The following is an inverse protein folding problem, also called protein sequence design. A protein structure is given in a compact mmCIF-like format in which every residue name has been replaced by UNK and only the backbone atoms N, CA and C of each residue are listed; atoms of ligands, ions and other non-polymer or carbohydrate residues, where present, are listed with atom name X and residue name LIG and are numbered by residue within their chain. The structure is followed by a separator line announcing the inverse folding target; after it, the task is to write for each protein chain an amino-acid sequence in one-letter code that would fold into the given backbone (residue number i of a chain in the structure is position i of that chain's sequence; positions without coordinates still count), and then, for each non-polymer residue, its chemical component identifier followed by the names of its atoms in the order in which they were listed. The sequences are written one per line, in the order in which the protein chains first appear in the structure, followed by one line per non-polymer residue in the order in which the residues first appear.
data_IF_557130539235
#
_entry.id   IF_557130539235
#
_cell.length_a   1.000
_cell.length_b   1.000
_cell.length_c   1.000
_cell.angle_alpha   90.00
_cell.angle_beta   90.00
_cell.angle_gamma   90.00
#
_symmetry.space_group_name_H-M   'P 1'
#
loop_
_entity.id
_entity.type
_entity.pdbx_description
1 polymer ?
#
# COMPACT_ATOMS: atom_id res chain seq x y z
N UNK A 1 27.53 -13.51 11.21
CA UNK A 1 26.96 -13.00 9.75
C UNK A 1 26.69 -11.58 10.05
N UNK A 2 27.18 -10.96 8.24
CA UNK A 2 26.65 -9.57 8.38
C UNK A 2 24.89 -9.25 8.51
N UNK A 3 24.43 -8.47 8.67
CA UNK A 3 23.26 -8.03 8.51
C UNK A 3 22.69 -7.39 7.44
N UNK A 4 21.90 -7.43 6.62
CA UNK A 4 20.90 -6.90 5.35
C UNK A 4 21.13 -5.41 5.92
N UNK A 5 21.14 -4.69 5.98
CA UNK A 5 20.99 -2.98 6.23
C UNK A 5 20.15 -2.14 5.41
N UNK A 6 18.96 -1.80 6.03
CA UNK A 6 18.51 -0.46 5.48
C UNK A 6 18.96 0.77 5.66
N UNK A 7 19.20 1.31 4.73
CA UNK A 7 19.85 2.55 4.94
C UNK A 7 18.49 3.47 5.74
N UNK A 8 19.66 4.27 6.39
CA UNK A 8 19.05 5.32 6.81
C UNK A 8 18.33 6.47 6.02
N UNK A 9 18.83 6.71 4.93
CA UNK A 9 18.23 7.58 3.90
C UNK A 9 18.08 6.59 2.65
N UNK A 10 16.71 6.56 2.58
CA UNK A 10 16.11 5.77 1.29
C UNK A 10 16.41 6.17 0.15
N UNK A 11 16.20 5.81 -0.97
CA UNK A 11 16.00 6.31 -2.45
C UNK A 11 15.34 4.98 -2.88
N UNK A 12 15.01 5.15 -4.37
CA UNK A 12 14.25 4.13 -5.08
C UNK A 12 15.43 2.90 -5.13
N UNK A 13 16.60 3.57 -5.72
CA UNK A 13 17.86 2.55 -6.29
C UNK A 13 18.42 2.12 -5.45
N UNK A 14 18.27 3.13 -4.41
CA UNK A 14 18.58 1.51 -2.34
C UNK A 14 17.96 0.54 -1.97
N UNK A 15 16.05 1.00 -2.42
CA UNK A 15 14.88 -0.18 -2.14
C UNK A 15 14.91 -1.14 -2.94
N UNK A 16 15.40 -0.54 -4.82
CA UNK A 16 15.79 -1.56 -5.34
C UNK A 16 16.67 -2.63 -5.04
N UNK A 17 17.72 -1.74 -4.52
CA UNK A 17 19.06 -2.95 -4.35
C UNK A 17 18.79 -3.92 -2.74
N UNK A 18 17.77 -3.47 -2.31
CA UNK A 18 17.52 -3.96 -0.82
C UNK A 18 16.27 -4.93 -1.22
N UNK A 19 15.67 -5.33 -2.27
CA UNK A 19 15.11 -5.96 -3.05
C UNK A 19 15.93 -7.48 -3.55
N UNK A 20 16.97 -7.04 -3.82
CA UNK A 20 17.72 -8.08 -4.19
C UNK A 20 18.63 -8.61 -3.16
N UNK A 21 19.08 -8.06 -2.00
CA UNK A 21 19.25 -8.32 -1.00
C UNK A 21 18.73 -9.62 -0.13
N UNK A 22 17.13 -9.27 -0.19
CA UNK A 22 16.99 -10.22 1.17
C UNK A 22 16.12 -11.42 0.12
N UNK A 23 16.51 -11.42 -1.11
CA UNK A 23 15.75 -12.70 -1.68
C UNK A 23 16.29 -13.80 -1.41
N UNK A 24 17.46 -14.23 -0.67
CA UNK A 24 18.24 -14.92 -0.13
C UNK A 24 17.38 -15.57 1.53
N UNK A 25 16.56 -14.47 1.85
CA UNK A 25 16.44 -14.26 3.42
C UNK A 25 17.15 -14.77 4.61
N UNK A 26 18.39 -15.03 4.51
CA UNK A 26 19.45 -16.20 5.52
C UNK A 26 19.96 -15.59 6.22
N UNK A 27 20.26 -14.05 6.04
CA UNK A 27 20.75 -12.76 6.92
C UNK A 27 19.53 -12.40 7.52
N UNK A 28 20.35 -12.01 9.08
CA UNK A 28 19.15 -10.93 9.84
C UNK A 28 19.25 -9.89 8.92
N UNK A 29 18.07 -9.46 9.19
CA UNK A 29 17.71 -7.80 8.56
C UNK A 29 18.02 -6.58 9.67
N UNK A 30 18.75 -5.91 9.33
CA UNK A 30 18.43 -4.28 10.40
C UNK A 30 18.03 -3.15 9.17
N UNK A 31 16.87 -2.66 10.86
CA UNK A 31 15.83 -1.89 10.18
C UNK A 31 16.28 -0.55 11.12
N UNK A 32 16.79 0.44 10.88
CA UNK A 32 17.10 1.27 11.88
C UNK A 32 16.15 2.27 12.28
N UNK A 33 16.07 2.88 13.69
CA UNK A 33 15.13 3.14 14.13
C UNK A 33 14.70 4.77 13.64
N UNK A 34 15.46 5.17 13.01
CA UNK A 34 14.92 6.48 11.72
C UNK A 34 14.88 6.05 10.11
N UNK A 35 13.89 6.29 9.41
CA UNK A 35 14.46 5.73 8.06
C UNK A 35 14.28 7.21 7.31
N UNK A 36 14.55 8.04 6.66
CA UNK A 36 14.34 9.17 5.85
C UNK A 36 13.89 8.64 4.19
N UNK A 37 12.80 8.48 3.66
CA UNK A 37 12.64 8.07 2.63
C UNK A 37 12.31 9.49 1.58
N UNK A 38 13.28 9.31 0.64
CA UNK A 38 13.62 10.37 -0.67
C UNK A 38 12.28 10.72 -1.49
N UNK A 39 11.81 9.41 -1.68
CA UNK A 39 10.83 9.37 -2.88
C UNK A 39 9.43 9.03 -1.91
N UNK A 40 8.68 9.17 -3.23
CA UNK A 40 7.04 8.56 -2.47
C UNK A 40 6.40 7.18 -2.31
N UNK A 41 7.36 6.31 -3.54
CA UNK A 41 7.06 4.93 -3.39
C UNK A 41 8.21 3.85 -2.59
N UNK A 42 9.27 4.89 -1.61
CA UNK A 42 9.81 4.19 -1.01
C UNK A 42 9.75 3.55 0.03
N UNK A 43 9.05 3.73 1.10
CA UNK A 43 7.79 3.15 1.81
C UNK A 43 7.61 1.87 1.60
N UNK A 44 6.86 2.09 0.43
CA UNK A 44 5.90 0.57 -0.14
C UNK A 44 7.00 -0.39 -0.53
N UNK A 45 8.14 0.03 -1.32
CA UNK A 45 9.09 -1.14 -1.71
C UNK A 45 10.22 -1.52 -0.99
N UNK A 46 10.38 -0.85 0.06
CA UNK A 46 11.14 -1.35 1.76
C UNK A 46 10.13 -2.01 2.43
N UNK A 47 9.28 -1.85 2.64
CA UNK A 47 8.02 -2.33 3.65
C UNK A 47 7.91 -4.12 2.52
N UNK A 48 7.69 -3.31 0.90
CA UNK A 48 7.55 -5.09 0.53
C UNK A 48 8.94 -6.37 0.50
N UNK A 49 10.19 -5.17 0.30
CA UNK A 49 11.31 -6.01 1.09
C UNK A 49 10.83 -6.86 2.09
N UNK A 50 11.01 -6.05 3.12
CA UNK A 50 11.04 -6.28 4.61
C UNK A 50 9.83 -7.51 4.85
N UNK A 51 8.56 -7.44 4.11
CA UNK A 51 7.83 -8.88 3.65
C UNK A 51 7.85 -10.19 3.29
N UNK A 52 9.13 -9.56 2.20
CA UNK A 52 9.85 -10.92 1.33
C UNK A 52 10.63 -11.73 2.36
N UNK A 53 11.29 -11.09 2.61
CA UNK A 53 12.63 -11.61 3.96
C UNK A 53 11.65 -11.88 5.06
N UNK A 54 10.41 -11.43 5.50
CA UNK A 54 10.05 -12.28 6.81
C UNK A 54 9.45 -13.25 7.06
N UNK A 55 8.76 -13.43 5.06
CA UNK A 55 7.93 -14.77 4.71
C UNK A 55 8.91 -15.87 4.24
N UNK A 56 10.08 -15.46 4.10
CA UNK A 56 11.41 -16.52 3.42
C UNK A 56 11.51 -17.75 4.52
N UNK A 57 11.69 -18.71 4.08
CA UNK A 57 11.44 -19.88 4.79
C UNK A 57 12.91 -20.08 6.28
N UNK A 58 13.85 -19.16 6.00
CA UNK A 58 14.89 -19.42 6.71
C UNK A 58 15.37 -18.46 7.97
N UNK A 59 16.05 -18.53 8.74
CA UNK A 59 15.88 -18.03 9.98
C UNK A 59 15.49 -15.97 9.97
N UNK A 60 14.31 -16.01 10.28
CA UNK A 60 13.81 -14.17 10.17
C UNK A 60 14.39 -13.55 11.37
N UNK A 61 15.57 -13.57 11.55
CA UNK A 61 16.64 -12.63 13.11
C UNK A 61 16.24 -11.25 12.69
N UNK A 62 15.87 -10.92 13.41
CA UNK A 62 16.07 -8.99 13.02
C UNK A 62 17.18 -8.27 14.05
N UNK A 63 17.87 -8.06 13.55
CA UNK A 63 18.86 -6.68 14.74
C UNK A 63 18.26 -5.38 14.76
N UNK A 64 18.15 -4.85 15.63
CA UNK A 64 17.46 -3.49 16.16
C UNK A 64 18.07 -2.64 16.94
N UNK A 65 18.76 -1.10 16.90
CA UNK A 65 19.09 -0.23 17.46
C UNK A 65 18.03 0.41 18.34
N UNK A 66 16.79 -0.10 18.32
CA UNK A 66 15.83 0.20 19.20
C UNK A 66 16.12 0.35 20.64
N UNK A 67 16.01 1.09 21.69
CA UNK A 67 16.45 1.04 22.80
C UNK A 67 13.98 0.59 23.34
N UNK A 68 14.60 -1.14 24.04
CA UNK A 68 12.72 -1.01 24.54
C UNK A 68 12.29 -0.31 25.47
N UNK A 69 13.40 0.34 26.13
CA UNK A 69 12.95 0.68 27.74
C UNK A 69 12.57 1.98 27.22
N UNK A 70 13.08 3.15 26.25
CA UNK A 70 12.37 4.25 26.29
C UNK A 70 11.11 4.32 25.98
N UNK A 71 10.34 5.27 26.71
CA UNK A 71 8.63 5.53 26.88
C UNK A 71 8.12 5.44 25.25
N UNK A 72 9.11 6.30 24.21
CA UNK A 72 8.66 6.59 22.92
C UNK A 72 9.07 5.50 22.04
N UNK A 73 9.92 4.18 22.48
CA UNK A 73 9.92 3.08 21.90
C UNK A 73 8.65 2.41 20.30
N UNK A 74 7.63 2.28 21.45
CA UNK A 74 5.65 2.47 20.99
C UNK A 74 5.81 3.40 19.63
N UNK A 75 5.95 4.40 19.95
CA UNK A 75 5.68 5.91 18.92
C UNK A 75 7.01 6.04 17.67
N UNK A 76 8.21 5.10 17.92
CA UNK A 76 9.35 5.24 16.62
C UNK A 76 8.80 3.86 16.12
N UNK A 77 8.70 2.72 16.57
CA UNK A 77 7.67 1.67 16.01
C UNK A 77 6.89 2.15 14.83
N UNK A 78 5.74 2.75 15.37
CA UNK A 78 4.53 3.07 14.87
C UNK A 78 4.60 3.80 13.77
N UNK A 79 6.19 5.05 13.88
CA UNK A 79 6.31 6.19 12.68
C UNK A 79 7.02 5.77 11.30
N UNK A 80 7.71 4.17 11.72
CA UNK A 80 8.80 3.87 10.47
C UNK A 80 8.14 1.89 10.20
N UNK A 81 7.15 2.63 9.59
CA UNK A 81 6.58 1.48 8.73
C UNK A 81 7.33 0.36 8.64
N UNK A 82 8.07 -0.12 7.41
CA UNK A 82 8.92 -1.04 7.31
C UNK A 82 9.90 -1.03 8.51
N UNK A 83 9.67 -0.93 9.73
CA UNK A 83 10.39 -1.44 11.01
C UNK A 83 9.10 -2.24 11.98
N UNK A 84 8.55 -1.41 12.05
CA UNK A 84 7.31 -2.83 12.57
C UNK A 84 7.04 -3.68 12.02
N UNK A 85 6.73 -3.73 10.83
CA UNK A 85 6.21 -4.67 9.74
C UNK A 85 7.64 -6.01 9.99
N UNK A 86 8.85 -5.52 10.18
CA UNK A 86 10.26 -6.25 10.58
C UNK A 86 10.21 -7.24 11.97
N UNK A 87 9.33 -6.24 12.73
CA UNK A 87 9.44 -6.72 14.17
C UNK A 87 8.22 -7.86 13.90
N UNK A 88 6.92 -7.72 13.66
CA UNK A 88 6.03 -8.14 13.15
C UNK A 88 5.89 -9.55 12.55
N UNK A 89 6.85 -9.46 11.84
CA UNK A 89 7.49 -10.81 11.19
C UNK A 89 8.85 -11.76 11.79
N UNK A 90 9.59 -10.94 12.86
CA UNK A 90 10.46 -11.82 12.91
C UNK A 90 10.51 -12.61 13.95
N UNK A 91 11.26 -13.87 13.62
CA UNK A 91 11.01 -15.18 14.64
C UNK A 91 12.16 -14.68 16.05
N UNK A 92 13.09 -14.20 15.88
CA UNK A 92 13.57 -13.24 17.33
C UNK A 92 14.27 -12.15 16.92
N UNK A 93 14.59 -11.34 17.72
CA UNK A 93 15.06 -10.35 17.80
C UNK A 93 16.55 -9.77 18.66
N UNK A 94 17.19 -9.25 18.20
CA UNK A 94 18.74 -9.62 19.25
C UNK A 94 18.75 -7.75 18.99
N UNK A 95 19.53 -7.40 19.60
CA UNK A 95 20.40 -5.63 20.25
C UNK A 95 21.74 -5.87 19.10
N UNK A 96 22.11 -4.96 18.47
CA UNK A 96 23.32 -4.61 18.25
C UNK A 96 24.62 -5.07 19.13
N UNK A 97 24.70 -5.78 19.94
CA UNK A 97 25.46 -6.95 21.11
C UNK A 97 25.70 -7.88 21.13
N UNK A 98 24.07 -8.54 20.07
CA UNK A 98 23.42 -9.25 20.22
C UNK A 98 22.77 -10.40 21.30
N UNK A 99 22.20 -9.19 22.44
CA UNK A 99 21.35 -9.54 23.45
C UNK A 99 19.81 -10.17 22.76
N UNK A 100 19.76 -11.39 23.39
CA UNK A 100 18.13 -11.76 22.75
C UNK A 100 17.12 -11.00 23.46
N UNK A 101 16.53 -10.06 22.74
CA UNK A 101 15.27 -9.26 23.22
C UNK A 101 14.35 -9.69 22.90
N UNK A 102 13.96 -10.71 22.06
CA UNK A 102 12.25 -11.42 21.10
C UNK A 102 11.62 -11.40 21.76
N UNK A 103 11.33 -11.33 23.35
CA UNK A 103 10.04 -11.81 23.97
C UNK A 103 9.65 -10.22 24.37
N UNK A 104 10.64 -9.20 24.79
CA UNK A 104 10.20 -7.65 24.87
C UNK A 104 9.95 -7.01 23.42
N UNK A 105 10.61 -7.61 22.54
CA UNK A 105 10.15 -6.96 21.19
C UNK A 105 9.18 -7.22 20.42
N UNK A 106 8.29 -8.56 21.20
CA UNK A 106 7.21 -9.17 20.75
C UNK A 106 6.17 -8.02 21.13
N UNK A 107 6.22 -8.42 22.69
CA UNK A 107 5.29 -7.50 23.89
C UNK A 107 4.72 -6.18 23.34
N UNK A 108 6.44 -5.21 22.72
CA UNK A 108 6.55 -3.62 22.38
C UNK A 108 5.69 -3.75 21.00
N UNK A 109 5.30 -4.91 20.11
CA UNK A 109 4.94 -4.75 18.87
C UNK A 109 3.51 -5.32 19.09
N UNK A 110 2.82 -6.23 19.81
CA UNK A 110 1.66 -6.39 20.40
C UNK A 110 1.33 -5.00 20.74
N UNK A 111 1.69 -4.13 21.54
CA UNK A 111 0.85 -3.12 21.95
C UNK A 111 0.91 -1.90 21.21
N UNK A 112 1.93 -1.84 20.75
CA UNK A 112 1.67 -0.59 19.12
C UNK A 112 0.71 -1.05 18.14
N UNK A 113 0.49 -2.26 18.00
CA UNK A 113 -0.30 -2.70 16.95
C UNK A 113 -2.09 -2.44 17.67
N UNK A 114 -2.02 -2.72 18.73
CA UNK A 114 -3.24 -3.07 19.21
C UNK A 114 -3.90 -1.52 19.46
N UNK A 115 -2.66 -0.43 19.87
CA UNK A 115 -2.86 0.53 19.68
C UNK A 115 -3.01 1.41 18.08
N UNK A 116 -2.05 1.05 17.18
CA UNK A 116 -2.92 1.88 15.80
C UNK A 116 -3.92 0.84 15.40
N UNK A 117 -4.24 -0.27 15.66
CA UNK A 117 -5.73 -1.04 14.86
C UNK A 117 -6.92 -0.06 16.16
N UNK A 118 -6.61 0.67 17.01
CA UNK A 118 -7.42 1.31 17.70
C UNK A 118 -8.12 2.59 16.83
N UNK A 119 -7.12 3.05 15.94
CA UNK A 119 -6.78 4.30 15.66
C UNK A 119 -6.03 4.95 14.45
N UNK A 120 -7.10 4.92 13.28
CA UNK A 120 -7.11 5.63 12.30
C UNK A 120 -7.78 6.51 12.53
N UNK A 121 -7.61 7.80 13.14
CA UNK A 121 -8.47 9.16 13.66
C UNK A 121 -9.64 9.48 13.06
N UNK A 122 -10.93 9.82 13.72
CA UNK A 122 -11.80 10.55 13.39
C UNK A 122 -11.66 12.09 13.04
N UNK A 123 -12.20 11.98 11.86
CA UNK A 123 -11.83 13.38 11.03
C UNK A 123 -11.94 14.41 12.04
N UNK A 124 -11.18 15.20 12.41
CA UNK A 124 -11.31 16.38 13.16
C UNK A 124 -9.86 16.70 14.16
N UNK A 125 -8.96 15.48 13.98
CA UNK A 125 -7.49 16.13 15.09
C UNK A 125 -6.52 16.62 14.20
N UNK A 126 -7.06 17.40 12.68
CA UNK A 126 -5.84 18.29 12.06
C UNK A 126 -4.86 17.52 11.86
N UNK A 127 -4.30 16.75 11.01
CA UNK A 127 -3.28 15.44 10.93
C UNK A 127 -2.74 16.21 10.01
N UNK A 128 -1.27 16.85 10.02
CA UNK A 128 -0.39 17.36 9.01
C UNK A 128 0.41 17.00 8.13
N UNK A 129 0.66 17.53 6.70
CA UNK A 129 1.84 16.84 6.09
C UNK A 129 2.77 16.31 6.57
N UNK A 130 3.33 15.36 6.27
CA UNK A 130 4.58 14.44 7.09
C UNK A 130 3.83 13.77 8.38
N UNK A 131 3.07 13.15 8.35
CA UNK A 131 2.25 12.05 9.11
C UNK A 131 2.20 10.57 8.38
N UNK A 132 2.86 10.03 9.11
CA UNK A 132 2.99 8.27 8.61
C UNK A 132 2.00 7.40 9.30
N UNK A 133 0.92 6.52 8.75
CA UNK A 133 0.50 6.28 9.44
C UNK A 133 0.45 4.42 8.68
N UNK A 134 0.83 3.72 9.08
CA UNK A 134 0.26 2.22 9.33
C UNK A 134 -0.82 1.53 9.33
N UNK A 135 -1.65 0.38 9.23
CA UNK A 135 -2.54 -0.20 10.11
C UNK A 135 -2.06 -1.74 9.20
N UNK A 136 -1.53 -2.87 10.39
CA UNK A 136 -0.74 -3.65 10.22
C UNK A 136 -1.88 -4.97 10.76
N UNK A 137 -2.45 -5.72 10.09
CA UNK A 137 -2.63 -7.35 10.46
C UNK A 137 -1.66 -8.18 10.37
N UNK A 138 -1.48 -9.07 11.52
CA UNK A 138 -0.61 -10.00 11.94
C UNK A 138 -1.51 -11.08 11.92
N UNK A 139 -1.14 -11.96 10.73
CA UNK A 139 -2.42 -13.34 10.32
C UNK A 139 -1.96 -14.49 11.59
N UNK A 140 -0.85 -14.44 11.71
CA UNK A 140 -0.11 -15.72 12.24
C UNK A 140 0.32 -15.18 14.06
N UNK A 141 -0.43 -14.17 14.69
CA UNK A 141 -0.24 -14.34 16.05
C UNK A 141 -1.66 -13.91 16.28
N UNK A 142 -2.06 -15.15 16.59
CA UNK A 142 -3.64 -15.05 17.53
C UNK A 142 -3.94 -14.26 18.41
N UNK A 143 -3.06 -13.66 19.03
CA UNK A 143 -3.47 -12.60 20.49
C UNK A 143 -3.74 -11.56 19.80
N UNK A 144 -3.51 -10.86 18.52
CA UNK A 144 -2.96 -10.17 17.44
C UNK A 144 -5.03 -9.99 17.31
N UNK A 145 -5.84 -9.31 17.29
CA UNK A 145 -7.34 -9.28 15.92
C UNK A 145 -6.78 -8.32 15.64
N UNK A 146 -7.46 -8.79 14.16
CA UNK A 146 -7.30 -8.13 13.02
C UNK A 146 -8.25 -6.59 13.68
N UNK A 147 -6.94 -5.46 12.97
CA UNK A 147 -7.80 -3.77 12.79
C UNK A 147 -9.49 -3.96 12.50
N UNK A 148 -10.22 -3.39 13.51
CA UNK A 148 -11.57 -3.50 13.65
C UNK A 148 -11.66 -1.89 12.57
N UNK A 149 -12.67 -2.35 11.06
CA UNK A 149 -13.30 -0.99 10.56
C UNK A 149 -12.31 -1.49 9.56
N UNK A 150 -11.23 -1.60 9.47
CA UNK A 150 -10.59 -2.72 8.05
C UNK A 150 -10.67 -3.59 7.68
N UNK A 151 -10.77 -4.62 8.51
CA UNK A 151 -10.94 -6.02 8.10
C UNK A 151 -11.95 -6.13 8.19
N UNK A 152 -12.94 -6.81 7.88
CA UNK A 152 -14.22 -7.46 7.87
C UNK A 152 -14.09 -8.69 8.66
N UNK A 153 -14.73 -9.16 9.92
CA UNK A 153 -14.78 -10.11 10.73
C UNK A 153 -15.01 -11.51 10.19
N UNK A 154 -16.03 -11.54 8.85
CA UNK A 154 -16.17 -12.61 8.44
C UNK A 154 -16.17 -12.41 7.12
N UNK A 155 -16.69 -13.35 6.13
CA UNK A 155 -17.04 -13.13 4.96
C UNK A 155 -18.22 -12.02 4.51
N UNK A 156 -17.55 -11.48 3.79
CA UNK A 156 -18.26 -9.68 3.59
C UNK A 156 -19.90 -10.26 3.37
N UNK A 157 -21.05 -9.86 4.53
CA UNK A 157 -22.29 -10.03 3.68
C UNK A 157 -22.58 -8.22 2.50
N UNK A 158 -23.03 -8.33 2.08
CA UNK A 158 -23.22 -6.88 1.37
C UNK A 158 -23.89 -6.18 2.18
N UNK A 159 -23.88 -6.03 3.41
CA UNK A 159 -24.20 -4.91 4.19
C UNK A 159 -23.27 -4.02 5.45
N UNK A 160 -22.29 -4.90 4.97
CA UNK A 160 -20.44 -4.22 5.03
C UNK A 160 -20.46 -2.93 3.86
N UNK A 161 -20.36 -3.25 2.63
CA UNK A 161 -20.20 -2.41 1.42
C UNK A 161 -21.00 -1.29 1.68
N UNK A 162 -22.07 -0.77 2.36
CA UNK A 162 -22.38 0.59 2.31
C UNK A 162 -21.55 1.50 2.99
N UNK A 163 -20.42 1.08 3.98
CA UNK A 163 -19.83 1.39 5.07
C UNK A 163 -18.35 2.14 4.26
N UNK A 164 -18.07 1.00 2.97
CA UNK A 164 -17.02 1.61 2.18
C UNK A 164 -17.59 2.50 0.88
N UNK A 165 -18.85 2.07 0.35
CA UNK A 165 -19.02 2.34 -1.06
C UNK A 165 -19.82 3.70 -0.80
N UNK A 166 -20.05 4.19 0.01
CA UNK A 166 -20.64 5.73 0.13
C UNK A 166 -22.05 5.59 -0.06
N UNK A 167 -23.66 5.24 0.71
CA UNK A 167 -24.02 6.93 1.09
C UNK A 167 -23.64 7.67 1.21
N UNK A 168 -24.44 8.76 0.79
CA UNK A 168 -24.45 10.53 0.67
C UNK A 168 -24.23 10.46 2.79
N UNK A 169 -22.54 11.18 2.37
CA UNK A 169 -22.00 11.49 4.10
C UNK A 169 -23.03 11.83 4.94
N UNK A 170 -24.32 12.46 4.51
CA UNK A 170 -25.93 12.64 5.18
C UNK A 170 -25.91 11.36 6.20
N UNK A 171 -26.05 9.53 6.02
CA UNK A 171 -26.53 9.07 5.74
C UNK A 171 -25.51 8.30 6.75
N UNK A 172 -24.45 8.55 6.83
CA UNK A 172 -23.13 7.28 7.26
C UNK A 172 -22.95 8.10 8.70
N UNK A 173 -23.62 9.26 9.26
CA UNK A 173 -23.32 9.70 10.46
C UNK A 173 -24.30 8.76 11.38
N UNK A 174 -25.14 7.92 11.05
CA UNK A 174 -25.82 6.58 11.77
C UNK A 174 -25.03 5.66 12.04
N UNK A 175 -24.04 5.59 11.39
CA UNK A 175 -23.00 3.85 11.86
C UNK A 175 -22.01 4.38 12.97
N UNK A 176 -22.50 4.40 13.76
CA UNK A 176 -21.43 4.24 15.36
C UNK A 176 -20.81 5.50 15.54
N UNK A 177 -21.05 6.48 14.40
CA UNK A 177 -20.53 7.30 14.90
C UNK A 177 -19.06 8.04 14.35
N UNK A 178 -19.05 6.85 13.24
CA UNK A 178 -17.26 7.11 12.63
C UNK A 178 -17.33 6.94 11.55
N UNK A 179 -16.08 7.97 10.60
CA UNK A 179 -16.40 8.72 8.82
C UNK A 179 -15.89 7.19 8.07
N UNK A 180 -16.45 7.52 7.13
CA UNK A 180 -15.92 6.49 6.24
C UNK A 180 -14.36 6.31 5.89
N UNK A 181 -13.76 4.94 5.72
CA UNK A 181 -12.35 4.62 5.65
C UNK A 181 -11.26 5.71 4.60
N UNK A 182 -12.09 5.83 3.27
CA UNK A 182 -11.53 7.04 2.92
C UNK A 182 -11.39 8.54 3.31
N UNK A 183 -12.45 8.56 4.03
CA UNK A 183 -12.54 9.82 4.08
C UNK A 183 -11.43 9.88 5.83
N UNK A 184 -11.18 9.02 6.15
CA UNK A 184 -10.08 8.89 7.40
C UNK A 184 -8.43 9.36 6.71
N UNK A 185 -8.69 8.35 5.58
CA UNK A 185 -7.42 8.27 5.22
C UNK A 185 -7.10 9.92 4.43
N UNK A 186 -7.99 10.43 3.57
CA UNK A 186 -7.98 12.00 3.13
C UNK A 186 -8.01 12.33 4.24
N UNK A 187 -8.15 12.62 5.26
CA UNK A 187 -7.84 13.41 6.85
C UNK A 187 -6.45 13.81 7.23
N UNK A 188 -5.55 12.64 6.30
CA UNK A 188 -4.19 12.50 6.72
C UNK A 188 -3.41 13.55 6.43
N UNK A 189 -3.91 14.04 5.14
CA UNK A 189 -2.91 15.14 4.30
C UNK A 189 -2.79 16.44 4.60
N UNK A 190 -3.42 16.92 5.65
CA UNK A 190 -3.42 17.85 6.44
C UNK A 190 -3.45 19.70 5.80
N UNK A 191 -4.11 19.64 4.33
CA UNK A 191 -4.61 20.34 4.04
C UNK A 191 -6.38 19.96 4.31
N UNK A 192 -6.83 21.35 4.65
CA UNK A 192 -8.22 21.52 5.22
C UNK A 192 -8.98 21.07 4.04
N UNK A 193 -10.23 20.56 4.40
CA UNK A 193 -11.57 20.31 3.40
C UNK A 193 -11.65 21.19 2.30
N UNK A 194 -10.98 22.77 2.57
CA UNK A 194 -11.17 23.46 1.83
C UNK A 194 -10.01 23.48 0.36
N UNK A 195 -9.16 22.44 0.27
CA UNK A 195 -8.77 22.28 -1.07
C UNK A 195 -9.58 21.27 -1.87
N UNK A 196 -9.94 20.50 -1.04
CA UNK A 196 -10.64 18.91 -1.61
C UNK A 196 -12.12 19.61 -2.17
N UNK A 197 -12.73 21.02 -1.73
CA UNK A 197 -14.20 21.57 -1.67
C UNK A 197 -15.05 20.47 -1.63
N UNK A 198 -15.82 20.47 -2.72
CA UNK A 198 -17.33 19.75 -2.48
C UNK A 198 -17.12 18.37 -2.98
N UNK A 199 -15.65 18.09 -3.83
CA UNK A 199 -15.51 17.12 -4.05
C UNK A 199 -14.85 16.09 -3.22
N UNK A 200 -14.59 16.47 -1.53
CA UNK A 200 -14.04 15.66 -0.41
C UNK A 200 -14.68 14.67 -0.71
N UNK A 201 -15.85 14.93 -0.35
CA UNK A 201 -17.21 13.56 -0.11
C UNK A 201 -16.97 12.47 -1.20
N UNK A 202 -17.14 12.87 -2.65
CA UNK A 202 -16.85 12.21 -3.69
C UNK A 202 -15.66 11.27 -3.46
N UNK A 203 -14.91 12.00 -3.21
CA UNK A 203 -12.91 11.27 -3.29
C UNK A 203 -12.64 10.32 -2.44
N UNK A 204 -13.90 10.91 -1.22
CA UNK A 204 -13.72 9.68 0.26
C UNK A 204 -14.03 8.19 0.44
N UNK A 205 -15.62 8.91 -0.92
CA UNK A 205 -16.27 7.36 -1.15
C UNK A 205 -15.34 6.15 -2.03
N UNK A 206 -14.35 7.27 -3.35
CA UNK A 206 -13.86 6.31 -4.02
C UNK A 206 -12.54 5.66 -3.35
N UNK A 207 -12.47 6.44 -2.84
CA UNK A 207 -10.88 5.64 -1.89
C UNK A 207 -11.46 4.66 -0.75
N UNK A 208 -12.16 5.10 -0.12
CA UNK A 208 -13.04 4.07 0.67
C UNK A 208 -12.98 2.57 -0.18
N UNK A 209 -14.23 2.88 -1.13
CA UNK A 209 -14.50 1.70 -2.53
C UNK A 209 -13.24 0.70 -2.68
N UNK A 210 -12.02 2.03 -3.43
CA UNK A 210 -10.55 1.25 -3.56
C UNK A 210 -10.57 0.49 -2.61
N UNK A 211 -9.99 1.12 -1.02
CA UNK A 211 -9.72 0.24 0.16
C UNK A 211 -10.31 -1.20 0.40
N UNK A 212 -11.54 -1.12 0.06
CA UNK A 212 -12.07 -2.29 0.63
C UNK A 212 -12.04 -3.53 -0.60
N UNK A 213 -12.01 -3.13 -1.84
CA UNK A 213 -12.07 -4.02 -2.73
C UNK A 213 -10.01 -4.57 -2.70
N UNK A 214 -9.43 -3.70 -2.48
CA UNK A 214 -7.54 -4.17 -2.43
C UNK A 214 -7.48 -5.17 -0.49
N UNK A 215 -8.21 -4.54 -0.09
CA UNK A 215 -8.28 -5.24 1.55
C UNK A 215 -8.75 -6.35 1.89
N UNK A 216 -9.70 -6.43 0.81
CA UNK A 216 -10.86 -7.62 0.82
C UNK A 216 -10.07 -8.50 0.13
N UNK A 217 -9.35 -8.57 -1.29
CA UNK A 217 -8.27 -9.22 -2.06
C UNK A 217 -7.15 -9.86 -1.13
N UNK A 218 -6.71 -8.90 0.10
CA UNK A 218 -5.64 -9.38 0.68
C UNK A 218 -6.23 -10.11 1.78
N UNK A 219 -7.81 -10.16 2.63
CA UNK A 219 -7.90 -10.79 3.24
C UNK A 219 -8.42 -12.52 2.72
N UNK A 220 -9.22 -12.82 1.67
CA UNK A 220 -9.00 -13.61 0.79
C UNK A 220 -8.03 -14.52 0.65
N UNK A 221 -7.19 -13.81 -0.11
CA UNK A 221 -5.93 -14.35 -0.84
C UNK A 221 -4.27 -14.04 0.10
N UNK A 222 -4.25 -13.57 0.49
CA UNK A 222 -2.79 -13.33 1.50
C UNK A 222 -2.42 -14.01 2.55
N UNK A 223 -3.40 -15.22 2.96
CA UNK A 223 -3.26 -15.32 4.32
C UNK A 223 -2.54 -17.24 4.42
N UNK A 224 -2.45 -17.35 3.12
CA UNK A 224 -2.17 -18.69 2.74
C UNK A 224 -1.64 -18.83 1.91
N UNK A 225 -0.42 -20.15 1.64
CA UNK A 225 0.26 -20.21 0.64
C UNK A 225 0.02 -20.31 -0.99
N UNK A 226 0.23 -20.87 -1.88
CA UNK A 226 -0.30 -21.15 -2.98
C UNK A 226 -0.90 -22.82 -2.89
N UNK A 227 -0.71 -23.28 -1.95
CA UNK A 227 -1.05 -25.09 -1.46
C UNK A 227 -2.28 -24.93 -0.71
N UNK A 228 -2.31 -23.46 0.04
CA UNK A 228 -3.42 -23.28 0.84
C UNK A 228 -3.74 -23.17 2.30
N UNK A 229 -2.50 -24.10 2.45
CA UNK A 229 -1.53 -23.80 4.39
C UNK A 229 -1.31 -22.38 4.80
N UNK A 230 -1.62 -22.07 5.45
CA UNK A 230 -1.48 -21.05 6.36
C UNK A 230 -0.10 -20.76 6.23
N UNK A 231 0.02 -19.02 5.80
CA UNK A 231 1.32 -18.72 5.90
C UNK A 231 1.71 -18.81 7.34
N UNK A 232 3.03 -19.24 7.51
CA UNK A 232 3.45 -18.94 9.06
C UNK A 232 4.25 -18.34 9.67
N UNK A 233 4.56 -17.07 8.77
CA UNK A 233 4.48 -15.41 8.83
C UNK A 233 3.63 -14.53 8.32
N UNK A 234 2.31 -14.01 8.33
CA UNK A 234 1.81 -13.23 7.92
C UNK A 234 1.29 -11.94 7.81
N UNK A 235 1.69 -10.79 7.16
CA UNK A 235 1.20 -9.99 7.76
C UNK A 235 0.33 -9.06 5.84
N UNK A 236 -0.61 -8.31 6.69
CA UNK A 236 -1.51 -7.84 5.45
C UNK A 236 -1.18 -5.82 6.25
N UNK A 237 -0.67 -5.32 5.39
CA UNK A 237 -0.69 -3.72 5.68
C UNK A 237 -1.15 -2.68 4.81
N UNK A 238 -1.78 -1.74 5.16
CA UNK A 238 -2.28 -0.15 4.96
C UNK A 238 -1.30 0.79 5.38
N UNK A 239 -0.95 1.16 4.46
CA UNK A 239 0.24 2.20 4.27
C UNK A 239 -0.66 4.17 3.61
N UNK A 240 -0.54 4.64 4.49
CA UNK A 240 -1.26 6.14 4.26
C UNK A 240 -0.06 7.20 4.95
N UNK A 241 0.06 8.05 3.91
CA UNK A 241 1.33 9.48 4.14
C UNK A 241 0.71 10.56 3.55
N UNK A 242 0.93 11.68 3.99
CA UNK A 242 1.40 13.12 2.89
C UNK A 242 2.55 12.99 2.75
N UNK A 243 3.20 13.22 1.81
CA UNK A 243 3.89 13.17 0.99
C UNK A 243 4.18 14.95 0.30
N UNK A 244 5.45 15.34 0.41
CA UNK A 244 6.12 16.41 -0.31
C UNK A 244 7.74 16.77 -0.50
N UNK A 245 8.08 17.03 -1.47
CA UNK A 245 9.42 17.15 -1.96
C UNK A 245 9.46 17.91 -3.02
N UNK A 246 10.60 18.74 -3.29
CA UNK A 246 10.56 19.62 -4.45
C UNK A 246 11.02 18.98 -6.10
N UNK A 247 9.88 19.10 -7.14
CA UNK A 247 9.66 18.66 -8.22
C UNK A 247 11.49 18.50 -8.81
N UNK A 248 12.45 19.17 -8.71
CA UNK A 248 13.49 19.31 -9.16
C UNK A 248 14.41 18.12 -8.28
N UNK A 249 14.08 17.54 -7.02
CA UNK A 249 14.52 16.96 -6.50
C UNK A 249 13.58 15.11 -6.99
N UNK A 250 12.58 15.07 -7.13
CA UNK A 250 12.00 13.99 -7.45
C UNK A 250 12.31 13.19 -9.03
N UNK A 251 12.19 14.04 -10.04
CA UNK A 251 13.05 13.66 -11.24
C UNK A 251 14.08 13.18 -11.51
N UNK A 252 14.84 13.41 -10.29
CA UNK A 252 16.30 12.73 -10.23
C UNK A 252 16.22 11.30 -9.50
N UNK A 253 15.24 11.21 -8.77
CA UNK A 253 15.18 10.27 -7.54
C UNK A 253 15.52 8.79 -8.08
N UNK A 254 15.19 8.76 -9.45
CA UNK A 254 15.25 7.03 -10.37
C UNK A 254 15.01 7.48 -11.33
N UNK A 255 16.36 8.01 -12.32
CA UNK A 255 16.44 8.35 -13.27
C UNK A 255 15.83 6.78 -14.41
N UNK A 256 15.67 5.50 -13.91
CA UNK A 256 15.28 4.46 -14.67
C UNK A 256 14.21 4.06 -15.04
N UNK A 257 13.17 4.98 -14.20
CA UNK A 257 12.00 4.94 -13.86
C UNK A 257 10.89 6.18 -14.49
N UNK A 258 11.08 5.65 -15.88
CA UNK A 258 10.43 7.04 -16.69
C UNK A 258 9.02 7.50 -16.71
N UNK A 259 8.31 6.24 -16.15
CA UNK A 259 6.94 6.37 -16.25
C UNK A 259 7.05 7.47 -14.79
N UNK A 260 7.16 6.84 -13.40
CA UNK A 260 7.26 7.75 -12.49
C UNK A 260 7.95 9.49 -12.67
N UNK A 261 8.82 9.28 -13.15
CA UNK A 261 9.88 10.18 -13.61
C UNK A 261 8.93 11.66 -14.39
N UNK A 262 8.63 11.13 -15.49
CA UNK A 262 6.98 11.39 -16.19
C UNK A 262 5.88 12.24 -15.21
N UNK A 263 5.19 11.27 -14.11
CA UNK A 263 4.30 11.80 -13.06
C UNK A 263 5.08 13.22 -12.44
N UNK A 264 5.90 12.86 -12.05
CA UNK A 264 6.82 13.90 -11.29
C UNK A 264 6.58 15.17 -12.27
N UNK A 265 7.40 15.17 -13.01
CA UNK A 265 7.51 16.09 -14.44
C UNK A 265 6.14 17.04 -14.34
N UNK A 266 5.36 16.44 -14.69
CA UNK A 266 3.57 16.57 -14.90
C UNK A 266 2.48 16.98 -14.04
N UNK A 267 2.95 16.27 -12.54
CA UNK A 267 2.09 16.63 -11.09
C UNK A 267 2.24 18.27 -10.95
N UNK A 268 0.63 18.66 -10.86
CA UNK A 268 0.70 19.76 -10.44
C UNK A 268 1.38 20.39 -9.21
N UNK A 269 2.14 21.24 -8.96
CA UNK A 269 2.65 21.91 -8.56
C UNK A 269 1.88 22.98 -7.29
N UNK A 270 2.60 23.03 -6.28
CA UNK A 270 1.64 23.81 -5.07
C UNK A 270 1.66 25.58 -6.06
N UNK A 271 0.62 26.89 -6.16
CA UNK A 271 1.32 28.19 -6.73
C UNK A 271 2.11 28.85 -6.12
N UNK A 272 2.89 29.01 -6.97
CA UNK A 272 4.18 29.57 -6.91
C UNK A 272 5.24 28.69 -6.05
N UNK A 273 5.67 27.44 -6.39
CA UNK A 273 5.99 26.56 -5.60
C UNK A 273 6.43 25.30 -6.69
N UNK A 274 8.17 25.17 -6.26
CA UNK A 274 8.22 23.93 -7.15
C UNK A 274 7.89 22.75 -6.13
N UNK A 275 6.92 22.67 -5.39
CA UNK A 275 6.79 21.63 -4.09
C UNK A 275 5.73 20.83 -4.87
N UNK A 276 6.01 19.84 -4.96
CA UNK A 276 4.75 18.77 -4.72
C UNK A 276 4.12 17.81 -3.40
N UNK A 277 3.12 17.87 -3.66
CA UNK A 277 2.56 17.10 -2.78
C UNK A 277 1.43 16.08 -3.00
N UNK A 278 2.15 14.71 -2.20
CA UNK A 278 0.94 13.68 -2.66
C UNK A 278 0.17 13.27 -1.26
N UNK A 279 -0.92 12.17 -1.84
CA UNK A 279 -1.76 11.20 -0.70
C UNK A 279 -0.30 10.16 -1.42
N UNK A 280 0.00 9.58 -0.70
CA UNK A 280 0.28 8.30 -0.97
C UNK A 280 -0.40 6.78 -0.09
N UNK A 281 -0.57 6.06 -0.76
CA UNK A 281 -1.09 4.93 0.29
C UNK A 281 -0.77 3.87 -0.89
N UNK A 282 -0.77 2.60 0.24
CA UNK A 282 -0.09 1.30 0.14
C UNK A 282 -0.66 0.31 0.92
N UNK A 283 -1.36 -0.53 -0.40
CA UNK A 283 -1.60 -2.11 0.67
C UNK A 283 -0.71 -2.33 0.05
N UNK A 284 0.14 -3.74 1.04
CA UNK A 284 0.97 -4.94 0.68
C UNK A 284 0.82 -5.74 1.58
N UNK A 285 0.72 -6.82 1.40
CA UNK A 285 0.64 -8.59 2.00
C UNK A 285 1.64 -9.21 1.42
N UNK A 286 1.42 -10.40 2.66
CA UNK A 286 2.65 -11.50 2.32
C UNK A 286 2.16 -12.45 1.43
N UNK A 287 1.18 -12.75 0.81
CA UNK A 287 0.03 -13.93 -0.07
C UNK A 287 1.63 -14.23 -1.00
N UNK A 288 1.08 -14.95 -2.01
CA UNK A 288 1.31 -15.91 -2.98
C UNK A 288 1.94 -15.17 -4.01
N UNK A 289 0.93 -13.97 -3.96
CA UNK A 289 0.95 -12.85 -4.95
C UNK A 289 0.14 -13.22 -6.54
N UNK A 290 -0.31 -12.62 -7.24
CA UNK A 290 -1.43 -12.53 -7.78
C UNK A 290 -1.32 -13.51 -8.72
N UNK A 291 -0.13 -13.90 -9.86
CA UNK A 291 -0.26 -15.01 -10.85
C UNK A 291 -0.04 -16.68 -10.10
N UNK A 292 0.62 -16.51 -9.12
CA UNK A 292 0.39 -17.62 -8.05
C UNK A 292 -1.10 -17.62 -7.45
N UNK A 293 -1.43 -16.97 -7.18
CA UNK A 293 -2.99 -17.13 -6.62
C UNK A 293 -3.87 -17.69 -7.88
N UNK A 294 -3.65 -17.36 -9.37
CA UNK A 294 -4.76 -17.33 -10.29
C UNK A 294 -4.12 -18.82 -10.63
N UNK A 295 -3.05 -19.27 -10.83
CA UNK A 295 -2.33 -20.60 -11.08
C UNK A 295 -2.75 -21.28 -10.86
N UNK A 296 -3.13 -21.63 -9.13
CA UNK A 296 -3.75 -22.30 -8.46
C UNK A 296 -4.95 -22.35 -8.54
N UNK A 297 -5.60 -21.19 -8.63
CA UNK A 297 -7.29 -21.49 -8.90
C UNK A 297 -7.33 -22.41 -10.14
N UNK A 298 -6.69 -22.19 -10.95
CA UNK A 298 -6.65 -23.37 -12.08
C UNK A 298 -6.19 -24.61 -11.94
N UNK A 299 -5.46 -24.75 -11.54
CA UNK A 299 -5.29 -26.45 -10.63
C UNK A 299 -3.64 -26.29 -11.99
N UNK A 300 -2.93 -25.23 -12.04
CA UNK A 300 -1.48 -25.00 -13.26
C UNK A 300 -0.47 -25.75 -12.24
N UNK A 301 0.53 -26.83 -12.75
CA UNK A 301 1.21 -28.27 -11.62
C UNK A 301 2.50 -27.84 -12.61
N UNK A 302 2.58 -26.68 -13.50
CA UNK A 302 3.73 -27.15 -14.23
C UNK A 302 4.93 -26.13 -13.91
N UNK A 303 6.12 -25.97 -13.99
CA UNK A 303 6.91 -24.92 -13.26
C UNK A 303 6.55 -23.45 -14.36
N UNK A 304 6.62 -22.80 -13.50
CA UNK A 304 6.46 -21.34 -13.96
C UNK A 304 7.79 -20.68 -14.87
N UNK A 305 7.74 -20.61 -16.22
CA UNK A 305 8.00 -19.98 -17.15
C UNK A 305 8.27 -18.58 -16.69
N UNK A 306 8.88 -17.42 -16.80
CA UNK A 306 8.73 -15.54 -16.56
C UNK A 306 7.43 -15.49 -17.67
N UNK A 307 7.24 -16.04 -18.83
CA UNK A 307 6.40 -15.65 -19.49
C UNK A 307 5.13 -15.86 -19.56
N UNK A 308 4.90 -17.28 -18.73
CA UNK A 308 3.97 -17.98 -17.79
C UNK A 308 2.76 -16.90 -16.97
N UNK A 309 4.04 -16.51 -16.22
CA UNK A 309 4.30 -15.81 -14.87
C UNK A 309 3.46 -14.65 -15.25
N UNK A 310 4.19 -14.19 -16.66
CA UNK A 310 3.11 -12.57 -16.73
C UNK A 310 2.45 -12.64 -17.31
N UNK A 311 2.08 -13.85 -18.11
CA UNK A 311 0.80 -14.11 -18.70
C UNK A 311 -0.56 -14.20 -17.63
N UNK A 312 -0.18 -14.76 -16.49
CA UNK A 312 -0.63 -15.06 -14.91
C UNK A 312 -1.17 -13.66 -14.26
N UNK A 313 0.03 -13.33 -13.80
CA UNK A 313 0.10 -11.80 -13.49
C UNK A 313 -0.77 -10.74 -14.39
N UNK A 314 -1.10 -10.74 -15.94
CA UNK A 314 -1.80 -9.57 -16.89
C UNK A 314 -3.12 -10.05 -16.03
N UNK A 315 -3.43 -11.34 -16.44
CA UNK A 315 -4.56 -12.45 -16.39
C UNK A 315 -5.30 -11.92 -14.86
N UNK A 316 -4.33 -11.68 -13.43
CA UNK A 316 -5.11 -11.52 -12.53
C UNK A 316 -6.01 -10.17 -12.64
N UNK A 317 -5.12 -9.21 -12.44
CA UNK A 317 -5.12 -7.74 -12.89
C UNK A 317 -6.26 -7.56 -13.85
N UNK A 318 -6.70 -8.33 -14.91
CA UNK A 318 -8.08 -8.19 -15.73
C UNK A 318 -9.68 -8.87 -14.40
N UNK A 319 -8.88 -9.90 -14.01
CA UNK A 319 -10.20 -10.42 -13.37
C UNK A 319 -10.83 -9.70 -12.06
N UNK A 320 -9.80 -8.87 -11.71
CA UNK A 320 -9.83 -8.18 -10.20
C UNK A 320 -10.48 -6.91 -10.90
N UNK A 321 -10.99 -7.01 -12.21
CA UNK A 321 -11.73 -5.65 -12.87
C UNK A 321 -12.53 -5.91 -13.74
N UNK A 322 -13.13 -7.63 -13.75
CA UNK A 322 -14.23 -7.81 -14.44
C UNK A 322 -15.15 -8.82 -13.08
N UNK A 323 -16.30 -7.55 -13.51
CA UNK A 323 -17.74 -8.23 -13.15
C UNK A 323 -17.87 -9.79 -13.23
N UNK A 324 -17.89 -10.56 -12.32
CA UNK A 324 -18.15 -12.21 -12.24
C UNK A 324 -19.95 -12.32 -12.46
N UNK A 325 -20.19 -12.79 -13.47
CA UNK A 325 -21.62 -12.96 -13.90
C UNK A 325 -22.64 -13.58 -12.73
N UNK A 326 -21.79 -14.53 -11.92
CA UNK A 326 -22.17 -14.62 -10.45
C UNK A 326 -22.21 -14.03 -9.19
N UNK A 327 -21.67 -12.58 -9.59
CA UNK A 327 -21.73 -11.10 -8.45
C UNK A 327 -21.27 -10.50 -9.23
N UNK A 328 -21.97 -9.70 -9.90
CA UNK A 328 -22.00 -8.70 -10.78
C UNK A 328 -21.57 -7.21 -10.26
N UNK A 329 -21.44 -7.18 -8.97
CA UNK A 329 -20.48 -6.16 -8.34
C UNK A 329 -19.12 -6.45 -8.15
N UNK A 330 -18.74 -7.74 -8.35
CA UNK A 330 -16.96 -7.92 -7.84
C UNK A 330 -15.85 -7.05 -9.27
N UNK A 331 -15.00 -6.41 -8.89
CA UNK A 331 -14.27 -5.52 -9.43
C UNK A 331 -14.96 -4.34 -10.59
N UNK A 332 -15.81 -4.02 -9.72
CA UNK A 332 -16.40 -2.27 -10.18
C UNK A 332 -15.59 -1.96 -9.45
N UNK A 333 -14.73 -1.99 -8.12
CA UNK A 333 -14.37 -1.55 -7.45
C UNK A 333 -12.91 -0.70 -7.76
N UNK A 334 -12.10 -1.67 -8.68
CA UNK A 334 -10.71 -1.07 -9.65
C UNK A 334 -11.03 -0.76 -10.79
N UNK A 335 -12.21 -0.66 -11.32
CA UNK A 335 -12.38 0.08 -12.67
C UNK A 335 -13.23 1.44 -11.91
N UNK A 336 -14.16 1.85 -10.93
CA UNK A 336 -14.09 2.98 -10.53
C UNK A 336 -12.41 3.61 -10.00
N UNK A 337 -11.07 2.76 -9.50
CA UNK A 337 -10.24 3.28 -8.83
C UNK A 337 -9.55 3.96 -10.20
N UNK A 338 -9.57 3.38 -11.67
CA UNK A 338 -8.93 3.87 -12.51
C UNK A 338 -9.35 4.96 -13.40
N UNK A 339 -11.23 4.97 -13.08
CA UNK A 339 -11.47 6.33 -13.24
C UNK A 339 -11.25 7.28 -12.35
N UNK A 340 -11.53 7.15 -11.21
CA UNK A 340 -10.90 8.24 -10.58
C UNK A 340 -9.99 8.67 -10.59
N UNK A 341 -8.48 8.00 -10.59
CA UNK A 341 -7.08 8.46 -10.67
C UNK A 341 -7.05 8.86 -11.58
N UNK A 342 -7.86 8.50 -13.03
CA UNK A 342 -7.86 9.96 -14.36
C UNK A 342 -8.50 11.01 -13.75
N UNK A 343 -9.73 11.22 -13.28
CA UNK A 343 -10.12 12.65 -13.34
C UNK A 343 -9.25 13.25 -11.79
N UNK A 344 -8.19 12.46 -10.75
CA UNK A 344 -7.51 13.27 -9.96
C UNK A 344 -6.03 13.48 -10.79
N UNK A 345 -5.70 13.23 -12.31
CA UNK A 345 -4.29 13.59 -12.60
C UNK A 345 -3.08 12.09 -11.83
N UNK A 346 -3.97 10.97 -11.14
CA UNK A 346 -2.80 10.32 -10.20
C UNK A 346 -1.78 9.14 -10.68
N UNK A 347 -1.15 8.63 -10.17
CA UNK A 347 -0.49 7.75 -10.50
C UNK A 347 -0.30 6.21 -9.66
N UNK A 348 -0.62 4.78 -10.08
CA UNK A 348 -0.58 3.82 -9.57
C UNK A 348 0.41 2.65 -10.23
N UNK A 349 1.15 1.93 -8.99
CA UNK A 349 2.19 1.08 -9.36
C UNK A 349 1.14 -0.61 -8.58
N UNK A 350 1.47 -1.44 -9.58
CA UNK A 350 1.24 -2.61 -8.98
C UNK A 350 2.43 -3.75 -8.92
N UNK A 351 2.98 -3.72 -7.96
CA UNK A 351 3.73 -5.06 -7.84
C UNK A 351 4.02 -6.40 -6.74
N UNK A 352 3.90 -7.49 -7.77
CA UNK A 352 3.51 -8.94 -7.94
C UNK A 352 4.88 -10.10 -8.46
N UNK A 353 4.92 -10.71 -7.16
CA UNK A 353 5.88 -11.50 -7.39
C UNK A 353 7.01 -11.31 -8.59
N UNK A 354 7.43 -11.42 -9.76
CA UNK A 354 8.35 -11.13 -11.04
C UNK A 354 8.04 -9.85 -11.65
N UNK A 355 6.80 -9.40 -11.55
CA UNK A 355 6.00 -8.41 -12.14
C UNK A 355 5.53 -7.03 -11.85
N UNK A 356 5.82 -5.84 -12.30
CA UNK A 356 5.25 -4.11 -11.75
C UNK A 356 5.07 -3.79 -13.26
N UNK A 357 3.97 -3.58 -12.82
CA UNK A 357 2.85 -2.36 -13.82
C UNK A 357 2.87 -1.23 -13.04
N UNK A 358 2.71 -0.19 -13.82
CA UNK A 358 3.07 1.52 -13.80
C UNK A 358 1.89 2.06 -14.39
N UNK A 359 1.07 3.24 -14.19
CA UNK A 359 0.43 4.25 -15.34
C UNK A 359 0.54 5.28 -14.64
N UNK A 360 0.55 6.12 -15.32
CA UNK A 360 0.49 7.84 -14.68
C UNK A 360 -1.06 8.39 -15.57
N UNK A 361 -2.13 7.96 -14.38
CA UNK A 361 -3.33 8.71 -15.14
C UNK A 361 -3.28 9.87 -16.09
N UNK A 362 -2.42 11.17 -15.53
CA UNK A 362 -2.48 12.04 -16.51
C UNK A 362 -2.33 12.25 -17.63
N UNK A 363 -0.95 11.36 -17.94
CA UNK A 363 -0.51 11.04 -19.29
C UNK A 363 -1.29 9.99 -20.38
N UNK A 364 -1.59 9.08 -19.54
CA UNK A 364 -2.34 7.51 -20.13
C UNK A 364 -3.65 7.62 -18.82
N UNK A 365 -5.05 8.63 -19.35
CA UNK A 365 -6.36 8.68 -19.10
C UNK A 365 -6.68 7.10 -19.21
N UNK A 366 -7.56 6.60 -18.39
CA UNK A 366 -8.39 5.15 -18.84
C UNK A 366 -9.67 5.62 -19.37
N UNK A 367 -9.99 4.77 -20.48
CA UNK A 367 -11.24 5.29 -20.99
C UNK A 367 -11.89 4.62 -20.82
N UNK A 368 -12.32 3.24 -20.30
CA UNK A 368 -13.73 2.47 -19.89
C UNK A 368 -13.34 1.64 -21.24
N UNK A 369 -13.04 1.69 -22.04
CA UNK A 369 -13.42 0.61 -23.21
C UNK A 369 -12.37 0.22 -23.81
N UNK A 370 -11.36 0.02 -22.81
CA UNK A 370 -9.71 -0.24 -23.33
C UNK A 370 -9.68 -1.68 -22.95
N UNK A 371 -9.19 -2.57 -24.67
CA UNK A 371 -8.95 -3.81 -24.36
C UNK A 371 -8.43 -4.23 -22.96
N UNK A 372 -8.86 -5.67 -22.46
CA UNK A 372 -8.67 -5.99 -21.13
C UNK A 372 -6.91 -6.21 -21.45
N UNK A 373 -6.19 -6.16 -22.48
CA UNK A 373 -5.07 -6.44 -22.26
C UNK A 373 -3.62 -5.20 -22.16
N UNK A 374 -4.78 -4.00 -21.76
CA UNK A 374 -4.09 -2.74 -21.58
C UNK A 374 -4.70 -2.08 -20.26
N UNK A 375 -5.69 -2.21 -19.66
CA UNK A 375 -6.75 -1.69 -18.27
C UNK A 375 -5.59 -1.06 -17.75
N UNK A 376 -4.86 -1.80 -17.15
CA UNK A 376 -4.31 -1.37 -15.90
C UNK A 376 -2.67 -0.71 -16.34
N UNK A 377 -2.76 -0.53 -17.45
CA UNK A 377 -1.07 -0.02 -17.99
C UNK A 377 -1.59 0.95 -19.28
N UNK A 378 -2.61 1.00 -19.41
CA UNK A 378 -3.19 2.24 -20.91
C UNK A 378 -2.68 1.83 -21.76
N UNK A 379 -1.76 0.63 -22.14
CA UNK A 379 -1.34 0.33 -23.21
C UNK A 379 0.64 0.71 -23.19
N UNK A 380 0.82 1.40 -22.15
CA UNK A 380 1.74 2.87 -22.31
C UNK A 380 3.40 1.61 -21.98
N UNK A 381 3.48 0.53 -20.93
CA UNK A 381 4.35 -0.10 -21.39
C UNK A 381 4.34 -1.66 -20.55
N UNK A 382 4.96 -2.77 -21.36
CA UNK A 382 4.49 -3.98 -21.02
C UNK A 382 5.24 -4.13 -18.97
N UNK A 383 4.31 -4.92 -18.95
CA UNK A 383 4.71 -5.35 -17.63
C UNK A 383 6.80 -5.56 -17.37
N UNK A 384 7.30 -4.32 -16.51
CA UNK A 384 8.59 -4.71 -16.53
C UNK A 384 8.75 -6.18 -15.40
N UNK A 385 9.91 -6.79 -15.74
CA UNK A 385 10.31 -7.56 -14.94
C UNK A 385 11.20 -7.23 -13.80
N UNK A 386 10.99 -7.77 -12.41
CA UNK A 386 11.66 -7.49 -11.46
C UNK A 386 12.24 -8.91 -10.90
N UNK A 387 13.03 -8.36 -9.59
CA UNK A 387 13.38 -9.35 -8.49
C UNK A 387 11.86 -10.03 -7.99
N UNK A 388 11.84 -11.79 -8.13
CA UNK A 388 10.85 -12.11 -7.12
C UNK A 388 10.19 -12.18 -5.81
N UNK A 389 9.49 -11.49 -5.78
CA UNK A 389 9.31 -10.82 -4.11
C UNK A 389 8.02 -11.53 -3.51
N UNK A 390 7.85 -11.70 -2.25
CA UNK A 390 6.12 -11.96 -1.69
C UNK A 390 5.44 -11.55 -1.82
N UNK A 391 3.90 -11.64 -2.02
CA UNK A 391 2.90 -10.74 -2.08
C UNK A 391 2.39 -9.59 -3.50
N UNK A 392 1.73 -9.20 -2.92
CA UNK A 392 1.19 -7.96 -3.93
C UNK A 392 1.92 -6.89 -2.98
N UNK A 393 1.83 -5.81 -3.53
CA UNK A 393 1.85 -4.42 -2.99
C UNK A 393 1.58 -3.29 -4.29
N UNK A 394 0.20 -2.82 -3.97
CA UNK A 394 -0.64 -1.75 -4.69
C UNK A 394 -0.39 -0.33 -4.02
N UNK A 395 0.60 0.65 -4.59
CA UNK A 395 0.33 2.32 -4.59
C UNK A 395 -0.05 2.99 -5.11
N UNK A 396 -0.47 4.09 -4.59
CA UNK A 396 -1.17 5.21 -5.70
C UNK A 396 -0.76 6.19 -4.49
N UNK A 397 -0.46 7.38 -5.95
CA UNK A 397 -0.09 8.87 -5.80
C UNK A 397 -1.55 9.20 -6.15
N UNK A 398 -2.08 10.44 -5.03
CA UNK A 398 -2.93 11.46 -5.47
C UNK A 398 -2.15 12.53 -5.37
N UNK A 399 -2.34 13.97 -6.30
CA UNK A 399 -2.07 15.17 -6.00
C UNK A 399 -2.82 15.18 -4.90
N UNK A 400 -2.36 16.52 -4.11
CA UNK A 400 -2.74 17.15 -3.65
C UNK A 400 -3.15 18.51 -4.18
N UNK A 401 -3.94 19.18 -4.39
CA UNK A 401 -4.52 20.24 -5.59
C UNK A 401 -3.62 21.78 -4.39
N UNK A 402 -3.17 22.48 -4.98
CA UNK A 402 -3.28 24.02 -4.33
C UNK A 402 -4.45 24.72 -3.71
N UNK A 403 -4.34 25.10 -2.59
CA UNK A 403 -5.64 25.36 -2.06
C UNK A 403 -6.40 26.71 -2.90
N UNK A 404 -7.42 26.73 -3.25
CA UNK A 404 -8.69 28.04 -3.70
C UNK A 404 -8.47 27.93 -5.10
N UNK A 405 -7.59 27.74 -6.03
CA UNK A 405 -8.10 27.69 -7.61
C UNK A 405 -8.29 26.29 -8.59
N UNK A 406 -7.99 25.81 -7.44
CA UNK A 406 -8.08 24.01 -7.88
C UNK A 406 -9.81 23.93 -8.67
N UNK A 407 -10.64 24.16 -8.36
CA UNK A 407 -11.96 23.88 -8.85
C UNK A 407 -12.15 23.54 -10.68
N UNK A 408 -11.28 24.27 -11.57
CA UNK A 408 -11.97 24.30 -13.02
C UNK A 408 -11.26 23.13 -13.25
N UNK A 409 -10.32 22.15 -12.76
CA UNK A 409 -10.38 21.02 -13.63
C UNK A 409 -11.15 19.84 -12.77
N UNK A 410 -11.47 19.94 -11.57
CA UNK A 410 -12.25 18.69 -10.71
C UNK A 410 -13.65 19.03 -11.49
N UNK A 411 -14.73 19.93 -11.44
CA UNK A 411 -16.15 19.95 -12.45
C UNK A 411 -16.05 19.11 -13.47
N UNK A 412 -15.17 18.94 -14.05
CA UNK A 412 -15.00 18.70 -15.39
C UNK A 412 -15.18 16.95 -15.33
N UNK A 413 -14.48 16.24 -13.78
CA UNK A 413 -14.72 14.95 -13.29
C UNK A 413 -15.98 14.68 -13.01
N UNK A 414 -16.62 15.02 -12.33
CA UNK A 414 -17.77 15.32 -11.71
C UNK A 414 -19.29 15.40 -12.37
N UNK A 415 -18.96 15.58 -13.24
CA UNK A 415 -20.22 15.84 -14.51
C UNK A 415 -20.16 14.34 -15.81
N UNK A 416 -18.93 13.48 -15.38
CA UNK A 416 -19.10 12.77 -16.39
C UNK A 416 -19.69 11.38 -15.62
N UNK A 417 -21.33 11.05 -16.55
CA UNK A 417 -22.13 9.80 -15.54
C UNK A 417 -21.37 8.82 -16.54
#
# INVERSE_FOLDING_TARGET
MTAIRIPQSVTSARAVRLSEEVLDGSRPLFVPKHVSYKNALSVSLVAQSVVTWGVHPADGALVTDVDLDDARAAQDLARNTPLLAAFALATSVQTLDGTDITQRARALTTFTLAEGAADIPQLGQGITVGTDRAVIAVDHDPSLKPPRGIYPRSHLDEESRPLYAGRLWRDVTEFRGRPPLGHRVLGISGQNPEGWGENYSATGSALGMLLFELLQNTDIHARRTVYGNPLPRSVRLLHARGFSQKRSVLVRTDPTDSTLMSFYANAPAVAGSEQLRFLVISVIDSGPGLAATLLRRENYTAPLSPAHEREYFLRALRMTSSGSTREPMRGLGLRRVQTFLTALGGFARVRSGRFEVQRNFASAPYEGLEPDARKWWGGVAAPTPKEKLAGTAFTVLIPVPPSADADVLWRAAADGG
#
